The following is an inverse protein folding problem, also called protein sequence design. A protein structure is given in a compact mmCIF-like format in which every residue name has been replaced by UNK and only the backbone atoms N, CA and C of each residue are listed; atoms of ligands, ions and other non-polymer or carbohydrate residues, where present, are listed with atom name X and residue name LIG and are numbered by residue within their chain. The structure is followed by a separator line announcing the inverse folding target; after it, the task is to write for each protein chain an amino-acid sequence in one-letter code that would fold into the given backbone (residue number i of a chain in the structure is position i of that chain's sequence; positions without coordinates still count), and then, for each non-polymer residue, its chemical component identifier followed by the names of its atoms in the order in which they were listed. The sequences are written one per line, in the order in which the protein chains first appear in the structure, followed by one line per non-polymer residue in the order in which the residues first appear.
data_IF_349302579008
#
_entry.id   IF_349302579008
#
_cell.length_a   1.000
_cell.length_b   1.000
_cell.length_c   1.000
_cell.angle_alpha   90.00
_cell.angle_beta   90.00
_cell.angle_gamma   90.00
#
_symmetry.space_group_name_H-M   'P 1'
#
loop_
_entity.id
_entity.type
_entity.pdbx_description
1 polymer ?
#
# COMPACT_ATOMS: atom_id res chain seq x y z
N UNK A 1 2.57 17.96 -5.15
CA UNK A 1 1.80 17.66 -6.55
C UNK A 1 2.35 18.65 -8.06
N UNK A 2 3.18 18.04 -8.61
CA UNK A 2 3.87 18.35 -10.05
C UNK A 2 2.93 18.10 -10.81
N UNK A 3 1.87 19.01 -11.36
CA UNK A 3 1.70 18.96 -12.87
C UNK A 3 2.58 18.78 -13.86
N UNK A 4 2.40 18.09 -15.12
CA UNK A 4 3.17 18.67 -15.93
C UNK A 4 3.21 19.11 -17.47
N UNK A 5 2.41 20.08 -16.81
CA UNK A 5 1.66 20.97 -17.63
C UNK A 5 2.78 22.18 -18.42
N UNK A 6 3.99 22.05 -17.69
CA UNK A 6 5.01 22.71 -18.67
C UNK A 6 6.36 21.94 -19.27
N UNK A 7 6.57 21.08 -18.60
CA UNK A 7 7.25 19.95 -19.86
C UNK A 7 6.46 19.80 -21.05
N UNK A 8 4.91 19.85 -21.01
CA UNK A 8 4.30 19.11 -22.16
C UNK A 8 3.69 20.07 -22.85
N UNK A 9 3.28 21.66 -22.44
CA UNK A 9 3.79 22.81 -23.31
C UNK A 9 4.89 23.14 -24.24
N UNK A 10 5.68 23.07 -23.32
CA UNK A 10 7.07 23.34 -24.02
C UNK A 10 7.76 21.97 -25.20
N UNK A 11 6.86 20.83 -24.86
CA UNK A 11 7.05 19.85 -26.10
C UNK A 11 6.25 20.61 -27.15
N UNK A 12 4.81 20.62 -26.54
CA UNK A 12 4.06 21.17 -27.59
C UNK A 12 3.92 22.27 -28.73
N UNK A 13 5.25 23.07 -27.95
CA UNK A 13 5.39 24.39 -28.69
C UNK A 13 6.74 24.02 -29.78
N UNK A 14 7.43 23.06 -28.94
CA UNK A 14 8.24 22.96 -30.06
C UNK A 14 8.08 22.21 -30.92
N UNK A 15 7.23 21.19 -30.72
CA UNK A 15 6.50 20.56 -31.94
C UNK A 15 5.81 21.50 -33.49
N UNK A 16 5.17 22.20 -32.68
CA UNK A 16 4.63 23.74 -33.43
C UNK A 16 5.64 24.21 -34.35
N UNK A 17 7.25 24.34 -34.17
CA UNK A 17 8.08 25.20 -34.42
C UNK A 17 7.74 26.87 -34.19
N UNK A 18 7.36 26.68 -32.45
CA UNK A 18 6.89 28.01 -32.12
C UNK A 18 8.11 28.65 -30.47
N UNK A 19 8.28 30.37 -30.89
CA UNK A 19 9.26 30.51 -29.95
C UNK A 19 8.38 30.96 -28.81
N UNK A 20 8.90 31.63 -27.44
CA UNK A 20 7.41 31.43 -26.55
C UNK A 20 7.35 32.86 -26.06
N UNK A 21 7.90 33.79 -27.38
CA UNK A 21 7.07 35.23 -27.94
C UNK A 21 6.11 35.10 -28.35
N UNK A 22 5.73 33.77 -29.77
CA UNK A 22 4.46 33.94 -30.68
C UNK A 22 3.73 33.19 -29.87
N UNK A 23 4.07 32.04 -28.57
CA UNK A 23 3.40 31.42 -28.41
C UNK A 23 2.15 32.63 -26.58
N UNK A 24 3.29 33.46 -26.60
CA UNK A 24 2.53 34.40 -25.38
C UNK A 24 1.63 35.20 -26.58
N UNK A 25 1.72 35.79 -27.55
CA UNK A 25 1.16 36.94 -28.31
C UNK A 25 -0.18 35.98 -28.48
N UNK A 26 -0.36 34.01 -28.56
CA UNK A 26 -1.40 33.44 -29.26
C UNK A 26 -2.29 33.55 -27.60
N UNK A 27 -1.80 33.30 -26.47
CA UNK A 27 -2.48 33.56 -25.43
C UNK A 27 -2.84 34.85 -24.63
N UNK A 28 -2.12 35.91 -25.26
CA UNK A 28 -2.57 37.28 -24.38
C UNK A 28 -1.52 37.65 -23.11
N UNK A 29 -0.86 36.96 -23.28
CA UNK A 29 0.68 36.72 -22.14
C UNK A 29 1.49 37.40 -22.27
N UNK A 30 2.22 37.28 -21.21
CA UNK A 30 4.11 37.70 -21.35
C UNK A 30 4.89 36.69 -21.83
N UNK A 31 6.08 36.67 -22.46
CA UNK A 31 6.88 35.88 -23.02
C UNK A 31 7.29 34.97 -21.30
N UNK A 32 7.71 35.93 -20.89
CA UNK A 32 8.25 35.28 -19.20
C UNK A 32 7.15 34.88 -18.44
N UNK A 33 5.98 34.63 -18.67
CA UNK A 33 4.93 34.22 -18.15
C UNK A 33 4.86 32.28 -18.94
N UNK A 34 4.94 32.64 -20.42
CA UNK A 34 5.32 31.33 -20.66
C UNK A 34 6.71 30.82 -20.40
N UNK A 35 7.56 31.22 -20.10
CA UNK A 35 8.76 30.87 -19.86
C UNK A 35 8.53 29.96 -18.62
N UNK A 36 8.00 30.69 -17.71
CA UNK A 36 8.22 30.90 -15.99
C UNK A 36 6.93 29.58 -16.13
N UNK A 37 5.87 29.14 -17.15
CA UNK A 37 4.92 28.22 -16.91
C UNK A 37 6.06 26.40 -17.48
N UNK A 38 6.75 26.90 -18.73
CA UNK A 38 7.20 25.93 -19.30
C UNK A 38 8.13 25.51 -18.21
N UNK A 39 9.18 26.00 -17.45
CA UNK A 39 9.93 25.84 -16.43
C UNK A 39 9.29 25.49 -15.05
N UNK A 40 8.17 24.79 -14.83
CA UNK A 40 7.46 24.60 -13.69
C UNK A 40 7.37 25.74 -12.56
N UNK A 41 7.71 26.81 -13.25
CA UNK A 41 7.67 28.13 -11.52
C UNK A 41 6.54 28.76 -11.85
N UNK A 42 5.83 28.66 -12.94
CA UNK A 42 4.41 29.10 -11.86
C UNK A 42 3.37 27.86 -13.30
N UNK A 43 1.91 28.01 -12.74
CA UNK A 43 1.08 27.44 -13.94
C UNK A 43 0.44 28.37 -14.26
N UNK A 44 -0.02 28.06 -15.76
CA UNK A 44 -1.22 28.92 -16.68
C UNK A 44 -2.75 28.77 -15.91
N UNK A 45 -3.69 30.00 -15.77
CA UNK A 45 -4.49 29.85 -14.83
C UNK A 45 -4.99 28.56 -15.58
N UNK A 46 -5.92 28.50 -14.19
CA UNK A 46 -7.27 27.09 -14.80
C UNK A 46 -7.86 27.66 -16.05
N UNK A 47 -8.75 28.20 -16.11
CA UNK A 47 -9.22 28.95 -16.97
C UNK A 47 -8.83 29.21 -18.47
N UNK A 48 -7.47 29.22 -18.55
CA UNK A 48 -6.67 29.12 -20.22
C UNK A 48 -6.32 27.65 -20.72
N UNK A 49 -6.59 27.00 -19.73
CA UNK A 49 -6.37 25.63 -20.08
C UNK A 49 -7.19 24.75 -21.55
N UNK A 50 -8.36 25.09 -21.52
CA UNK A 50 -9.77 24.46 -22.20
C UNK A 50 -8.51 25.04 -23.78
N UNK A 51 -8.32 26.67 -23.59
CA UNK A 51 -7.90 27.23 -24.51
C UNK A 51 -6.54 27.16 -25.29
N UNK A 52 -5.48 26.69 -24.25
CA UNK A 52 -4.30 25.66 -24.69
C UNK A 52 -4.63 24.58 -25.23
N UNK A 53 -5.30 23.29 -24.85
CA UNK A 53 -5.93 22.23 -25.06
C UNK A 53 -6.14 22.25 -26.46
N UNK A 54 -7.17 22.96 -27.12
CA UNK A 54 -7.56 23.29 -28.21
C UNK A 54 -7.02 23.61 -29.36
N UNK A 55 -5.63 24.84 -28.93
CA UNK A 55 -4.73 25.91 -29.83
C UNK A 55 -3.54 24.21 -30.34
N UNK A 56 -3.52 23.67 -29.94
CA UNK A 56 -2.71 22.21 -29.43
C UNK A 56 -3.44 20.85 -30.40
N UNK A 57 -4.76 20.81 -29.94
CA UNK A 57 -5.63 19.86 -30.86
C UNK A 57 -5.23 18.53 -29.52
N UNK A 58 -5.23 19.07 -28.66
CA UNK A 58 -5.22 17.51 -27.50
C UNK A 58 -6.14 17.69 -26.14
N UNK A 59 -6.02 16.67 -25.43
CA UNK A 59 -7.19 16.98 -24.42
C UNK A 59 -6.34 17.20 -23.18
N UNK A 60 -7.37 17.86 -22.21
CA UNK A 60 -6.44 18.73 -20.98
C UNK A 60 -6.09 17.49 -20.43
N UNK A 61 -6.60 16.11 -19.96
CA UNK A 61 -5.68 15.12 -19.70
C UNK A 61 -4.33 15.62 -19.87
N UNK A 62 -3.94 14.79 -21.44
CA UNK A 62 -3.06 15.30 -21.87
C UNK A 62 -2.20 16.05 -21.61
N UNK A 63 -2.70 17.47 -22.00
CA UNK A 63 -1.89 18.34 -21.57
C UNK A 63 -1.13 18.65 -20.16
N UNK A 64 -2.01 18.33 -18.70
CA UNK A 64 -1.70 18.06 -17.49
C UNK A 64 -0.67 16.81 -17.44
N UNK A 65 -0.80 15.73 -18.55
CA UNK A 65 0.05 14.68 -17.91
C UNK A 65 -0.93 13.41 -16.68
N UNK A 66 -2.03 13.64 -17.31
CA UNK A 66 -3.22 12.86 -16.28
C UNK A 66 -3.18 11.21 -16.39
N UNK A 67 -2.06 10.96 -17.94
CA UNK A 67 -2.06 9.28 -18.44
C UNK A 67 -0.89 8.79 -17.36
N UNK A 68 -0.08 9.81 -16.90
CA UNK A 68 1.09 9.43 -16.12
C UNK A 68 1.10 9.41 -14.68
N UNK A 69 0.16 10.31 -13.95
CA UNK A 69 -0.61 10.16 -13.15
C UNK A 69 -1.40 8.79 -12.46
N UNK A 70 -2.11 8.58 -13.88
CA UNK A 70 -2.88 7.44 -13.69
C UNK A 70 -2.11 5.80 -14.03
N UNK A 71 -1.01 5.97 -13.99
CA UNK A 71 -0.18 4.59 -14.18
C UNK A 71 0.12 3.87 -12.94
N UNK A 72 -0.71 2.92 -13.10
CA UNK A 72 -0.89 1.82 -12.06
C UNK A 72 0.70 1.02 -11.65
N UNK A 73 1.53 1.44 -13.08
CA UNK A 73 2.98 1.01 -12.68
C UNK A 73 3.89 2.04 -11.36
N UNK A 74 2.95 3.16 -11.51
CA UNK A 74 3.55 3.91 -10.04
C UNK A 74 3.35 3.54 -8.58
N UNK A 75 1.93 3.38 -8.70
CA UNK A 75 1.09 2.96 -7.74
C UNK A 75 2.03 1.43 -6.99
N UNK A 76 2.36 0.36 -8.05
CA UNK A 76 3.30 -1.16 -8.16
C UNK A 76 4.51 -0.09 -7.20
N UNK A 77 5.56 1.13 -7.96
CA UNK A 77 6.74 1.30 -7.58
C UNK A 77 6.52 2.03 -6.08
N UNK A 78 5.31 2.47 -5.91
CA UNK A 78 5.08 2.98 -4.41
C UNK A 78 5.30 1.84 -3.68
N UNK A 79 4.49 1.02 -3.54
CA UNK A 79 4.21 -0.64 -2.79
C UNK A 79 5.80 -0.84 -2.93
N UNK A 80 6.88 -1.27 -3.77
CA UNK A 80 8.25 -1.29 -3.64
C UNK A 80 9.12 -0.89 -2.79
N UNK A 81 9.08 0.87 -2.96
CA UNK A 81 10.05 1.41 -2.42
C UNK A 81 9.28 1.46 -0.57
N UNK A 82 8.14 1.67 -0.67
CA UNK A 82 7.66 1.49 1.00
C UNK A 82 8.04 0.08 1.57
N UNK A 83 7.71 -1.31 0.95
CA UNK A 83 8.38 -2.50 1.48
C UNK A 83 10.06 -2.32 1.82
N UNK A 84 10.62 -1.63 0.91
CA UNK A 84 12.06 -1.12 0.89
C UNK A 84 12.33 -1.09 2.50
N UNK A 85 11.83 0.18 2.38
CA UNK A 85 12.06 1.06 3.83
C UNK A 85 11.80 0.57 4.59
N UNK A 86 10.38 -0.34 4.83
CA UNK A 86 9.99 -1.47 6.16
C UNK A 86 11.07 -2.43 6.44
N UNK A 87 11.35 -2.73 5.30
CA UNK A 87 12.56 -3.89 5.73
C UNK A 87 13.83 -3.48 6.50
N UNK A 88 14.07 -2.06 5.98
CA UNK A 88 15.37 -1.22 6.76
C UNK A 88 14.78 -0.73 8.00
N UNK A 89 13.74 -0.71 8.57
CA UNK A 89 13.30 -0.26 9.61
C UNK A 89 12.46 1.33 9.80
N UNK A 90 12.74 1.82 8.09
CA UNK A 90 12.89 3.58 8.11
C UNK A 90 11.07 3.33 7.40
N UNK A 91 10.25 3.62 8.96
CA UNK A 91 9.29 3.64 8.88
C UNK A 91 8.84 4.68 8.89
N UNK A 92 9.21 5.83 9.43
CA UNK A 92 9.19 7.36 8.66
C UNK A 92 8.42 7.45 7.60
N UNK A 93 9.43 7.29 6.53
CA UNK A 93 9.64 7.27 5.43
C UNK A 93 9.28 6.75 4.36
N UNK A 94 8.34 5.13 4.94
CA UNK A 94 7.35 4.70 4.39
C UNK A 94 6.35 5.40 4.28
N UNK A 95 5.81 5.85 5.65
CA UNK A 95 4.58 6.73 6.17
C UNK A 95 4.70 7.91 5.09
N UNK A 96 5.81 8.65 5.36
CA UNK A 96 5.48 9.94 4.50
C UNK A 96 5.56 9.58 2.50
N UNK A 97 6.28 8.88 1.89
CA UNK A 97 5.78 8.23 0.88
C UNK A 97 4.32 7.55 0.23
N UNK A 98 3.90 6.86 1.63
CA UNK A 98 2.31 6.69 1.38
C UNK A 98 1.17 7.79 1.36
N UNK A 99 1.76 8.79 2.31
CA UNK A 99 0.68 10.07 2.79
C UNK A 99 0.91 10.80 1.26
N UNK A 100 2.20 11.02 0.38
CA UNK A 100 2.27 11.63 -0.44
C UNK A 100 2.06 10.64 -1.68
N UNK A 101 1.87 9.41 -2.24
CA UNK A 101 0.81 8.80 -2.94
C UNK A 101 -0.67 8.86 -2.54
N UNK A 102 -0.92 9.27 -1.50
CA UNK A 102 -2.66 9.17 -1.04
C UNK A 102 -3.09 10.65 -1.37
N UNK A 103 -2.01 11.51 -1.38
CA UNK A 103 -2.46 12.40 -2.26
C UNK A 103 -3.08 12.64 -3.62
N UNK A 104 -2.08 12.11 -4.76
CA UNK A 104 -2.35 11.62 -5.93
C UNK A 104 -3.59 10.33 -6.00
N UNK A 105 -3.69 9.90 -5.14
CA UNK A 105 -4.23 8.40 -5.11
C UNK A 105 -5.65 8.52 -4.15
N UNK A 106 -6.74 9.53 -3.76
CA UNK A 106 -7.39 9.34 -2.49
C UNK A 106 -8.07 8.22 -2.28
N UNK A 107 -8.44 7.63 -3.05
CA UNK A 107 -9.41 6.40 -3.23
C UNK A 107 -8.78 4.75 -3.09
N UNK A 108 -6.99 5.05 -3.93
CA UNK A 108 -6.58 3.86 -3.73
C UNK A 108 -6.96 2.93 -1.97
N UNK A 109 -7.84 2.36 -2.08
CA UNK A 109 -7.63 1.37 -0.94
C UNK A 109 -6.35 0.34 -0.21
N UNK A 110 -5.67 0.36 -1.78
CA UNK A 110 -4.57 -0.38 -1.15
C UNK A 110 -3.40 0.63 -0.65
N UNK A 111 -3.06 1.46 -1.06
CA UNK A 111 -1.88 2.69 -0.50
C UNK A 111 -3.13 3.41 0.88
N UNK A 112 -4.45 2.95 1.30
CA UNK A 112 -4.80 3.59 2.64
C UNK A 112 -4.54 2.15 2.94
N UNK A 113 -4.87 1.19 3.25
CA UNK A 113 -4.53 -0.19 4.11
C UNK A 113 -3.28 0.17 4.41
N UNK A 114 -2.09 0.22 3.09
CA UNK A 114 -0.63 -0.01 3.19
C UNK A 114 -0.19 1.78 4.66
N UNK A 115 -0.84 1.94 4.64
CA UNK A 115 -0.90 3.80 5.53
C UNK A 115 -1.13 3.24 6.45
N UNK A 116 -2.45 2.82 6.93
CA UNK A 116 -2.70 1.84 8.37
C UNK A 116 -2.07 0.92 9.10
N UNK A 117 -1.52 0.32 7.78
CA UNK A 117 -0.03 -0.91 8.39
C UNK A 117 1.18 -0.03 9.02
N UNK A 118 1.93 0.88 7.94
CA UNK A 118 2.49 1.01 8.82
C UNK A 118 2.16 2.41 9.94
N UNK A 119 1.47 2.94 10.17
CA UNK A 119 0.88 3.49 11.12
C UNK A 119 1.03 2.92 12.56
N UNK A 120 -0.26 1.93 12.41
CA UNK A 120 0.19 0.45 13.34
C UNK A 120 1.73 0.16 13.88
N UNK A 121 2.24 -0.25 12.47
CA UNK A 121 3.98 -0.79 12.99
C UNK A 121 4.69 0.63 13.64
N UNK A 122 4.23 1.96 13.63
CA UNK A 122 4.91 3.16 14.38
C UNK A 122 4.59 2.94 15.33
N UNK A 123 3.31 2.55 16.10
CA UNK A 123 2.68 3.17 16.75
C UNK A 123 3.97 2.19 18.21
N UNK A 124 4.57 0.99 17.90
CA UNK A 124 5.47 0.19 18.49
C UNK A 124 6.46 1.11 19.09
N UNK A 125 6.55 1.70 18.58
CA UNK A 125 8.02 2.81 19.15
C UNK A 125 7.24 3.71 19.80
N UNK A 126 6.38 4.90 19.18
CA UNK A 126 5.56 6.27 19.41
C UNK A 126 4.24 6.22 20.46
N UNK A 127 4.03 5.41 21.40
CA UNK A 127 2.65 6.19 21.97
C UNK A 127 2.10 7.42 21.28
N UNK A 128 1.51 7.61 20.12
CA UNK A 128 0.91 8.65 19.98
C UNK A 128 -0.46 8.11 19.83
N UNK A 129 -0.74 8.83 20.25
CA UNK A 129 -3.06 8.88 20.27
C UNK A 129 -3.86 9.27 18.85
N UNK A 130 -2.64 10.15 18.00
CA UNK A 130 -3.39 10.77 17.47
C UNK A 130 -2.72 9.76 15.67
N UNK A 131 -2.04 9.05 15.89
CA UNK A 131 -1.43 7.58 15.05
C UNK A 131 -1.81 6.91 14.86
N UNK A 132 -2.89 6.15 16.19
CA UNK A 132 -3.82 5.28 16.02
C UNK A 132 -5.53 5.76 15.56
N UNK A 133 -5.51 7.23 15.58
CA UNK A 133 -6.87 7.43 15.41
C UNK A 133 -6.68 7.21 13.71
N UNK A 134 -5.89 7.84 13.50
CA UNK A 134 -5.45 7.87 11.53
C UNK A 134 -5.77 6.32 11.36
N UNK A 135 -5.01 5.40 11.61
CA UNK A 135 -4.90 4.03 11.44
C UNK A 135 -6.15 3.58 11.31
N UNK A 136 -6.96 3.79 12.35
CA UNK A 136 -8.45 3.20 12.45
C UNK A 136 -9.16 3.52 11.85
N UNK A 137 -9.41 5.42 11.33
CA UNK A 137 -10.03 6.13 10.17
C UNK A 137 -10.40 5.25 8.83
N UNK A 138 -8.21 5.16 8.46
CA UNK A 138 -8.04 4.68 7.31
C UNK A 138 -8.70 3.07 7.35
N UNK A 139 -8.44 2.61 8.23
CA UNK A 139 -9.35 1.08 8.10
C UNK A 139 -10.71 1.01 8.25
N UNK A 140 -11.19 2.15 8.89
CA UNK A 140 -12.78 1.66 8.59
C UNK A 140 -12.86 2.42 7.00
N UNK A 141 -12.60 3.31 6.43
CA UNK A 141 -12.98 3.64 5.77
C UNK A 141 -12.57 2.74 4.54
N UNK A 142 -11.50 1.93 4.68
CA UNK A 142 -11.42 0.73 3.40
C UNK A 142 -12.25 -0.37 3.81
N UNK A 143 -12.75 -1.08 4.54
CA UNK A 143 -13.61 -1.72 4.63
C UNK A 143 -15.06 -1.15 4.13
N UNK A 144 -15.22 -0.45 4.25
CA UNK A 144 -16.68 0.59 3.94
C UNK A 144 -16.70 0.60 2.48
N UNK A 145 -15.87 0.53 2.00
CA UNK A 145 -15.48 1.29 0.92
C UNK A 145 -14.75 0.33 -0.49
N UNK A 146 -13.86 -0.43 -0.40
CA UNK A 146 -13.23 -1.65 -0.91
C UNK A 146 -14.26 -2.59 -1.43
N UNK A 147 -14.37 -2.76 -2.35
CA UNK A 147 -14.63 -4.11 -2.98
C UNK A 147 -13.54 -5.35 -3.18
N UNK A 148 -12.15 -5.39 -2.92
CA UNK A 148 -11.15 -5.96 -3.25
C UNK A 148 -11.17 -6.81 -1.53
N UNK A 149 -11.57 -7.96 -1.74
CA UNK A 149 -11.87 -8.94 -0.27
C UNK A 149 -9.85 -9.37 0.19
N UNK A 150 -9.03 -9.29 -0.58
CA UNK A 150 -7.82 -9.26 0.13
C UNK A 150 -7.31 -8.37 0.81
N UNK A 151 -7.47 -7.23 0.19
CA UNK A 151 -7.29 -6.02 0.64
C UNK A 151 -8.13 -5.83 2.03
N UNK A 152 -9.34 -5.86 2.18
CA UNK A 152 -10.62 -5.55 3.12
C UNK A 152 -9.61 -6.78 4.30
N UNK A 153 -9.03 -8.15 4.01
CA UNK A 153 -9.31 -9.11 4.85
C UNK A 153 -7.87 -8.61 5.56
N UNK A 154 -6.85 -8.29 4.84
CA UNK A 154 -5.74 -7.72 5.88
C UNK A 154 -6.02 -6.57 6.31
N UNK A 155 -6.64 -5.54 5.78
CA UNK A 155 -7.06 -4.35 7.28
C UNK A 155 -8.08 -4.59 7.93
N UNK A 156 -8.62 -5.63 8.14
CA UNK A 156 -9.57 -6.03 9.35
C UNK A 156 -8.48 -6.51 10.13
N UNK A 157 -7.49 -7.71 9.47
CA UNK A 157 -6.48 -8.33 10.74
C UNK A 157 -6.10 -7.35 11.39
N UNK A 158 -6.15 -6.00 10.79
CA UNK A 158 -4.61 -5.34 11.11
C UNK A 158 -5.35 -4.03 12.08
N UNK A 159 -6.82 -4.02 11.91
CA UNK A 159 -7.94 -3.07 12.67
C UNK A 159 -8.12 -4.09 14.33
N UNK A 160 -8.02 -5.42 14.19
CA UNK A 160 -8.54 -5.95 14.91
C UNK A 160 -7.37 -5.70 16.23
N UNK A 161 -5.81 -5.82 15.74
CA UNK A 161 -4.53 -5.21 16.89
C UNK A 161 -4.94 -3.66 16.74
N UNK A 162 -5.22 -3.17 16.66
CA UNK A 162 -5.31 -1.72 16.64
C UNK A 162 -6.49 -1.31 17.67
N UNK A 163 -7.48 -2.43 17.82
CA UNK A 163 -7.98 -2.16 18.95
C UNK A 163 -7.59 -3.11 20.04
N UNK A 164 -6.86 -3.62 20.28
CA UNK A 164 -5.99 -4.37 21.19
C UNK A 164 -5.40 -2.85 21.96
N UNK A 165 -4.72 -2.64 20.99
CA UNK A 165 -3.39 -1.52 21.66
C UNK A 165 -4.09 -0.51 22.03
N UNK A 166 -5.45 0.21 21.87
CA UNK A 166 -6.36 1.09 21.95
C UNK A 166 -7.28 0.37 23.31
N UNK A 167 -6.82 -0.57 23.99
CA UNK A 167 -7.88 -1.03 25.10
C UNK A 167 -9.66 -1.50 24.36
N UNK A 168 -9.58 -1.39 23.05
CA UNK A 168 -10.97 -1.90 23.16
C UNK A 168 -11.48 -3.02 22.52
N UNK A 169 -10.79 -4.36 23.36
CA UNK A 169 -10.94 -6.00 23.36
C UNK A 169 -11.79 -6.09 23.05
N UNK A 170 -13.22 -5.68 23.36
CA UNK A 170 -14.50 -6.58 22.92
C UNK A 170 -14.48 -6.61 21.45
N UNK A 171 -14.32 -4.78 21.04
CA UNK A 171 -14.38 -4.79 19.34
C UNK A 171 -13.35 -5.93 18.87
N UNK A 172 -12.08 -5.91 19.04
CA UNK A 172 -10.89 -6.25 18.24
C UNK A 172 -11.83 -7.83 18.73
N UNK A 173 -12.12 -8.56 19.71
CA UNK A 173 -12.52 -10.05 19.18
C UNK A 173 -13.67 -10.50 19.06
N UNK A 174 -14.55 -9.27 18.71
CA UNK A 174 -16.07 -9.06 17.89
C UNK A 174 -15.47 -9.28 15.94
N UNK A 175 -14.44 -8.44 16.27
CA UNK A 175 -14.08 -8.19 14.43
C UNK A 175 -12.96 -9.40 14.22
N UNK A 176 -12.59 -10.09 15.31
CA UNK A 176 -11.55 -10.90 14.62
C UNK A 176 -12.62 -12.34 14.48
N UNK A 177 -13.45 -12.53 14.92
CA UNK A 177 -14.82 -13.57 14.86
C UNK A 177 -15.30 -14.06 13.30
N UNK A 178 -15.06 -12.34 12.72
CA UNK A 178 -15.14 -12.48 11.18
C UNK A 178 -14.66 -12.43 10.17
N UNK A 179 -13.05 -12.87 10.48
CA UNK A 179 -12.26 -13.53 9.29
C UNK A 179 -12.31 -14.78 9.13
N UNK A 180 -11.97 -14.95 7.90
CA UNK A 180 -12.06 -16.11 7.31
C UNK A 180 -11.99 -17.27 8.25
N UNK A 181 -12.34 -18.79 8.25
CA UNK A 181 -11.97 -19.87 9.01
C UNK A 181 -10.57 -20.34 8.12
N UNK A 182 -9.80 -21.19 8.50
CA UNK A 182 -8.83 -21.77 8.17
C UNK A 182 -8.62 -22.67 7.54
N UNK A 183 -10.19 -23.11 6.74
CA UNK A 183 -10.38 -24.42 5.83
C UNK A 183 -10.73 -23.85 4.84
N UNK A 184 -10.66 -22.32 4.52
CA UNK A 184 -11.03 -21.40 4.06
C UNK A 184 -10.34 -20.89 3.02
N UNK A 185 -8.72 -20.71 3.72
CA UNK A 185 -7.43 -20.27 2.95
C UNK A 185 -7.19 -20.59 2.16
N UNK A 186 -6.37 -20.32 1.19
CA UNK A 186 -5.86 -20.68 0.06
C UNK A 186 -4.55 -21.54 0.08
N UNK A 187 -4.11 -22.01 1.10
CA UNK A 187 -2.88 -22.66 1.36
C UNK A 187 -3.52 -24.16 1.82
N UNK A 188 -4.91 -23.83 1.88
CA UNK A 188 -5.57 -25.58 1.99
C UNK A 188 -6.58 -25.84 1.24
N UNK A 189 -7.12 -24.86 0.19
CA UNK A 189 -7.84 -25.19 -1.14
C UNK A 189 -7.35 -24.70 -2.41
N UNK A 190 -6.40 -24.59 -2.24
CA UNK A 190 -5.80 -24.22 -3.96
C UNK A 190 -4.98 -25.52 -4.26
N UNK A 191 -4.42 -26.79 -3.42
CA UNK A 191 -4.03 -27.72 -3.74
C UNK A 191 -4.78 -29.00 -4.58
N UNK A 192 -6.54 -28.17 -4.01
CA UNK A 192 -7.26 -29.11 -4.77
C UNK A 192 -7.91 -28.78 -6.39
N UNK A 193 -7.18 -27.66 -6.47
CA UNK A 193 -7.43 -27.70 -8.29
C UNK A 193 -6.54 -27.85 -8.97
N UNK A 194 -5.51 -28.86 -8.49
CA UNK A 194 -4.49 -29.40 -9.25
C UNK A 194 -4.51 -30.99 -9.05
N UNK A 195 -3.96 -31.81 -10.23
CA UNK A 195 -4.11 -33.22 -10.43
C UNK A 195 -2.73 -33.76 -10.55
N UNK A 196 -2.13 -35.35 -10.15
CA UNK A 196 -0.75 -36.05 -10.29
C UNK A 196 0.44 -35.17 -9.22
N UNK A 197 1.60 -35.05 -9.80
CA UNK A 197 2.31 -34.16 -9.22
C UNK A 197 1.77 -32.64 -8.83
N UNK A 198 0.88 -32.28 -9.34
CA UNK A 198 0.93 -30.48 -9.32
C UNK A 198 0.48 -30.55 -7.80
N UNK A 199 -0.64 -31.36 -7.64
CA UNK A 199 -1.18 -31.36 -6.01
C UNK A 199 -0.27 -31.57 -5.06
N UNK A 200 0.51 -32.40 -5.01
CA UNK A 200 1.55 -32.25 -4.28
C UNK A 200 2.71 -31.33 -3.56
N UNK A 201 2.92 -30.70 -4.63
CA UNK A 201 3.56 -29.54 -4.91
C UNK A 201 2.98 -28.58 -4.05
N UNK A 202 1.45 -27.93 -4.77
CA UNK A 202 0.91 -26.96 -4.23
C UNK A 202 0.72 -27.15 -2.22
N UNK A 203 0.18 -28.71 -2.13
CA UNK A 203 0.17 -29.42 -0.75
C UNK A 203 1.68 -28.72 -0.08
N UNK A 204 2.67 -29.30 -0.45
CA UNK A 204 4.08 -29.13 0.25
C UNK A 204 3.82 -27.45 0.25
N UNK A 205 3.48 -26.86 -0.74
CA UNK A 205 3.94 -25.13 -0.38
C UNK A 205 3.22 -24.99 0.78
N UNK A 206 1.77 -25.14 1.03
CA UNK A 206 0.51 -25.23 1.47
C UNK A 206 0.88 -25.24 2.89
N UNK A 207 1.32 -26.71 3.72
CA UNK A 207 1.74 -26.96 4.88
C UNK A 207 2.68 -26.13 4.96
N UNK A 208 4.04 -26.34 4.18
CA UNK A 208 5.02 -25.19 5.08
C UNK A 208 4.77 -23.86 5.42
N UNK A 209 3.79 -23.42 4.43
CA UNK A 209 3.50 -22.01 4.60
C UNK A 209 2.49 -21.73 5.99
N UNK A 210 2.06 -22.65 6.43
CA UNK A 210 1.14 -22.42 7.72
C UNK A 210 1.87 -23.31 9.18
N UNK A 211 2.76 -23.94 8.85
CA UNK A 211 3.73 -24.37 10.18
C UNK A 211 4.65 -22.91 9.99
N UNK A 212 5.06 -22.44 9.19
CA UNK A 212 5.75 -21.43 9.24
C UNK A 212 5.45 -20.22 10.02
N UNK A 213 4.23 -20.43 10.03
CA UNK A 213 3.08 -18.74 10.67
C UNK A 213 3.02 -19.56 12.23
N UNK A 214 2.62 -21.21 12.33
CA UNK A 214 2.67 -21.02 13.47
C UNK A 214 3.69 -21.15 14.56
N UNK A 215 5.03 -21.63 14.04
CA UNK A 215 6.00 -21.69 14.63
C UNK A 215 6.69 -20.25 15.10
N UNK A 216 5.99 -19.40 14.18
CA UNK A 216 6.33 -17.98 14.42
C UNK A 216 5.59 -17.29 15.36
N UNK A 217 4.34 -17.75 15.19
CA UNK A 217 3.08 -17.16 16.24
C UNK A 217 3.46 -17.73 18.02
N UNK A 218 4.32 -19.37 18.04
CA UNK A 218 4.84 -19.59 19.02
C UNK A 218 6.16 -19.06 19.95
N UNK A 219 7.04 -19.23 19.11
CA UNK A 219 8.29 -17.98 19.69
C UNK A 219 7.78 -16.85 20.00
N UNK A 220 6.86 -16.23 19.68
CA UNK A 220 6.62 -14.87 19.72
C UNK A 220 5.50 -14.89 20.99
N UNK A 221 4.74 -15.96 21.38
CA UNK A 221 3.97 -16.07 22.57
C UNK A 221 4.85 -15.96 23.81
N UNK A 222 5.66 -16.32 24.26
CA UNK A 222 6.77 -15.85 25.10
C UNK A 222 6.74 -14.53 25.88
N UNK A 223 6.56 -13.27 24.69
CA UNK A 223 6.80 -11.81 24.89
C UNK A 223 5.27 -11.24 25.10
N UNK A 224 4.26 -12.34 25.56
CA UNK A 224 2.94 -11.78 25.65
C UNK A 224 2.26 -10.72 26.70
N UNK A 225 2.47 -9.50 26.02
CA UNK A 225 1.59 -8.21 26.12
C UNK A 225 1.32 -7.89 25.15
N UNK A 226 0.13 -7.71 24.23
CA UNK A 226 -0.20 -7.48 22.92
C UNK A 226 0.82 -7.74 22.19
N UNK A 227 0.93 -8.75 21.52
CA UNK A 227 1.76 -8.98 20.49
C UNK A 227 1.84 -7.96 19.01
N UNK A 228 3.44 -7.44 18.63
CA UNK A 228 3.06 -6.40 17.57
C UNK A 228 2.59 -7.00 16.43
N UNK A 229 1.91 -6.36 15.51
CA UNK A 229 1.59 -6.75 14.32
C UNK A 229 2.64 -6.81 13.55
N UNK A 230 3.72 -6.37 13.46
CA UNK A 230 4.43 -6.56 13.08
C UNK A 230 5.37 -7.67 12.60
N UNK A 231 5.22 -8.96 13.53
CA UNK A 231 5.13 -10.41 13.67
C UNK A 231 4.49 -10.96 13.20
N UNK A 232 3.14 -10.30 12.84
CA UNK A 232 2.45 -10.92 12.11
C UNK A 232 2.26 -10.18 10.66
N UNK A 233 2.04 -9.42 10.34
CA UNK A 233 3.24 -8.92 9.05
C UNK A 233 3.85 -9.80 8.55
N UNK A 234 4.89 -9.53 9.32
CA UNK A 234 6.35 -10.01 8.94
C UNK A 234 6.17 -11.81 8.95
N UNK A 235 4.92 -12.38 9.52
CA UNK A 235 4.96 -13.72 8.74
C UNK A 235 4.50 -13.87 7.05
N UNK A 236 3.70 -13.23 7.00
CA UNK A 236 3.45 -12.97 5.12
C UNK A 236 4.64 -12.65 4.58
N UNK A 237 5.64 -12.50 4.75
CA UNK A 237 7.20 -12.63 4.27
C UNK A 237 7.18 -13.94 4.07
N UNK A 238 7.29 -14.50 2.64
CA UNK A 238 8.36 -15.70 2.19
C UNK A 238 9.80 -15.70 2.79
N UNK A 239 9.81 -16.38 4.20
CA UNK A 239 11.29 -16.58 4.54
C UNK A 239 10.74 -18.02 4.15
N UNK A 240 10.74 -18.77 2.69
CA UNK A 240 11.28 -20.39 2.19
C UNK A 240 12.71 -20.44 2.89
N UNK A 241 12.97 -20.87 4.07
CA UNK A 241 14.24 -21.64 4.01
C UNK A 241 13.75 -23.13 4.52
N UNK A 242 13.79 -24.00 3.43
CA UNK A 242 13.88 -25.22 3.73
C UNK A 242 14.72 -25.97 5.15
N UNK A 243 15.26 -25.34 5.78
CA UNK A 243 15.99 -24.94 7.09
C UNK A 243 15.24 -25.56 8.32
N UNK A 244 15.17 -26.53 8.72
CA UNK A 244 14.52 -27.42 10.03
C UNK A 244 13.51 -27.83 10.30
N UNK A 245 12.33 -27.84 9.14
CA UNK A 245 11.00 -28.41 9.26
C UNK A 245 11.36 -29.43 10.64
N UNK A 246 12.29 -30.45 10.78
CA UNK A 246 12.09 -31.06 12.05
C UNK A 246 12.01 -30.12 13.69
N UNK A 247 13.10 -29.07 13.32
CA UNK A 247 12.61 -28.47 15.02
C UNK A 247 11.58 -27.44 14.84
N UNK A 248 11.08 -27.10 13.35
CA UNK A 248 9.56 -26.83 13.56
C UNK A 248 8.58 -27.59 14.50
N UNK A 249 8.54 -28.82 13.75
CA UNK A 249 7.92 -29.98 14.32
C UNK A 249 7.92 -30.18 15.61
N UNK A 250 9.16 -30.28 16.32
CA UNK A 250 9.60 -29.91 17.63
C UNK A 250 9.27 -29.35 18.64
N UNK A 251 9.27 -28.12 18.22
CA UNK A 251 9.29 -26.86 18.89
C UNK A 251 7.04 -26.43 18.48
N UNK A 252 6.30 -27.28 17.89
CA UNK A 252 5.07 -26.94 17.69
C UNK A 252 4.49 -28.13 18.69
N UNK A 253 5.24 -29.51 18.82
CA UNK A 253 5.49 -30.48 19.91
C UNK A 253 5.46 -30.07 21.36
N UNK A 254 6.38 -29.39 22.04
CA UNK A 254 6.68 -28.89 22.63
C UNK A 254 6.04 -27.95 23.75
N UNK A 255 5.13 -26.96 22.35
CA UNK A 255 4.47 -25.56 22.59
C UNK A 255 2.88 -26.53 23.25
N UNK A 256 2.54 -27.92 22.41
CA UNK A 256 1.35 -28.48 22.94
C UNK A 256 1.02 -29.12 24.35
N UNK A 257 2.35 -29.68 24.62
CA UNK A 257 2.59 -30.40 25.86
C UNK A 257 2.59 -29.46 26.94
N UNK A 258 3.00 -28.44 26.71
CA UNK A 258 2.87 -27.20 28.07
C UNK A 258 1.64 -26.96 28.46
N UNK A 259 0.73 -26.81 27.64
CA UNK A 259 -0.36 -26.43 27.63
C UNK A 259 -1.88 -26.86 28.01
N UNK A 260 -1.50 -28.56 27.96
CA UNK A 260 -2.47 -29.49 28.18
C UNK A 260 -2.37 -30.01 30.07
#
# INVERSE_FOLDING_TARGET
MQIKIGENLRKLRIKNELTQEKLAEVFGVSPQAISRWENNSTYPDVTMLPGIANYYNVSIDELMGMDEIRNIEKINSTFSIVHEYESKGMINEAIQTLREAIKLYPNNYGLLSELALALTLKTNTDIEYDLFNEAIALSERVLLNSTNEKIRSTTKTNLCFLYLKVNEDEKAIKLAKTLPHIWECREIVLPEMFMGDDYFIELKKGILTVISIICEKIENSKKHKHSSIDKIIAIGSNKNSDDELKGKIELITQFLDVVS
#
